data_IF_082290696336
#
_entry.id   IF_082290696336
#
_cell.length_a   1.000
_cell.length_b   1.000
_cell.length_c   1.000
_cell.angle_alpha   90.00
_cell.angle_beta   90.00
_cell.angle_gamma   90.00
#
_symmetry.space_group_name_H-M   'P 1'
#
loop_
_entity.id
_entity.type
_entity.pdbx_description
1 polymer ?
#
# COMPACT_ATOMS: atom_id res chain seq x y z
N UNK A 1 39.43 -24.38 -1.38
CA UNK A 1 39.51 -24.15 0.04
C UNK A 1 39.53 -22.76 0.11
N UNK A 2 38.79 -21.75 -1.29
CA UNK A 2 38.41 -20.24 -1.41
C UNK A 2 37.01 -20.44 -1.99
N UNK A 3 36.69 -21.49 -2.50
CA UNK A 3 35.42 -21.52 -3.74
C UNK A 3 34.15 -22.10 -2.31
N UNK A 4 34.79 -22.54 -1.19
CA UNK A 4 33.53 -22.77 -0.65
C UNK A 4 33.18 -21.57 0.79
N UNK A 5 34.35 -20.77 0.92
CA UNK A 5 33.89 -19.56 1.36
C UNK A 5 33.25 -18.22 0.92
N UNK A 6 32.89 -18.35 -0.81
CA UNK A 6 32.33 -17.79 -1.70
C UNK A 6 30.32 -18.11 -1.27
N UNK A 7 30.19 -19.02 -1.60
CA UNK A 7 29.39 -20.34 -1.23
C UNK A 7 28.00 -19.80 0.20
N UNK A 8 29.08 -19.32 1.01
CA UNK A 8 28.70 -19.52 2.09
C UNK A 8 28.16 -18.11 2.47
N UNK A 9 28.68 -16.85 1.59
CA UNK A 9 28.34 -15.70 1.87
C UNK A 9 27.03 -14.94 1.52
N UNK A 10 26.40 -15.47 0.50
CA UNK A 10 25.08 -15.16 -0.13
C UNK A 10 24.75 -16.87 -0.39
N UNK A 11 23.72 -17.29 0.36
CA UNK A 11 22.68 -18.41 0.04
C UNK A 11 21.76 -18.56 -1.26
N UNK A 12 22.10 -18.24 -1.79
CA UNK A 12 21.35 -18.52 -3.15
C UNK A 12 21.06 -19.98 -3.29
N UNK A 13 19.91 -20.51 -3.26
CA UNK A 13 19.98 -22.03 -3.08
C UNK A 13 19.43 -22.02 -4.98
N UNK A 14 21.03 -22.59 -5.82
CA UNK A 14 20.44 -22.88 -6.71
C UNK A 14 19.40 -23.55 -7.68
N UNK A 15 18.49 -24.60 -6.96
CA UNK A 15 17.42 -24.92 -7.45
C UNK A 15 16.06 -23.97 -7.65
N UNK A 16 16.42 -22.50 -6.84
CA UNK A 16 15.07 -21.73 -7.28
C UNK A 16 15.47 -21.01 -8.31
N UNK A 17 16.71 -20.52 -8.78
CA UNK A 17 17.07 -19.85 -9.98
C UNK A 17 17.26 -21.33 -11.41
N UNK A 18 17.16 -22.72 -11.17
CA UNK A 18 17.17 -23.58 -12.10
C UNK A 18 15.54 -24.22 -12.80
N UNK A 19 14.63 -23.37 -11.79
CA UNK A 19 13.20 -23.31 -12.18
C UNK A 19 12.71 -22.34 -12.93
N UNK A 20 13.43 -21.27 -13.09
CA UNK A 20 13.25 -19.64 -13.12
C UNK A 20 13.40 -19.87 -14.64
N UNK A 21 14.95 -20.80 -15.45
CA UNK A 21 15.69 -20.88 -16.52
C UNK A 21 14.51 -21.57 -17.41
N UNK A 22 14.17 -23.15 -16.90
CA UNK A 22 13.59 -23.96 -17.25
C UNK A 22 11.99 -23.11 -17.64
N UNK A 23 11.28 -22.83 -17.47
CA UNK A 23 9.98 -21.88 -17.48
C UNK A 23 9.93 -20.80 -18.72
N UNK A 24 11.52 -20.22 -18.61
CA UNK A 24 11.79 -18.96 -19.95
C UNK A 24 12.67 -19.97 -21.08
N UNK A 25 12.92 -21.21 -21.23
CA UNK A 25 13.85 -21.80 -21.84
C UNK A 25 15.25 -21.71 -21.86
N UNK A 26 15.93 -21.25 -20.97
CA UNK A 26 17.29 -20.97 -21.12
C UNK A 26 17.89 -22.14 -20.32
N UNK A 27 19.26 -22.67 -20.41
CA UNK A 27 20.05 -23.42 -20.20
C UNK A 27 20.72 -22.77 -19.02
N UNK A 28 20.77 -23.66 -18.39
CA UNK A 28 21.73 -23.42 -16.70
C UNK A 28 22.90 -22.95 -16.57
N UNK A 29 23.66 -23.25 -17.70
CA UNK A 29 25.36 -23.17 -17.74
C UNK A 29 25.66 -21.40 -18.00
N UNK A 30 25.06 -20.39 -18.14
CA UNK A 30 25.12 -18.93 -18.52
C UNK A 30 24.92 -18.48 -17.67
N UNK A 31 25.02 -18.27 -15.87
CA UNK A 31 24.47 -17.13 -15.21
C UNK A 31 25.36 -15.90 -15.47
N UNK A 32 25.13 -15.21 -16.41
CA UNK A 32 25.89 -13.49 -15.88
C UNK A 32 24.66 -13.21 -15.68
N UNK A 33 24.95 -11.96 -14.43
CA UNK A 33 24.15 -10.82 -13.50
C UNK A 33 23.43 -10.27 -15.52
N UNK A 34 24.44 -9.97 -16.49
CA UNK A 34 23.85 -8.91 -17.25
C UNK A 34 22.70 -9.76 -18.28
N UNK A 35 22.87 -11.00 -17.93
CA UNK A 35 21.47 -11.99 -19.07
C UNK A 35 20.25 -11.60 -18.04
N UNK A 36 20.32 -11.79 -16.62
CA UNK A 36 19.48 -12.05 -15.89
C UNK A 36 18.62 -10.08 -15.85
N UNK A 37 19.36 -9.08 -16.27
CA UNK A 37 19.25 -8.14 -15.86
C UNK A 37 18.04 -8.06 -17.33
N UNK A 38 18.88 -7.87 -18.33
CA UNK A 38 18.15 -8.00 -20.06
C UNK A 38 17.10 -8.78 -19.65
N UNK A 39 17.06 -10.16 -19.66
CA UNK A 39 15.57 -10.84 -19.22
C UNK A 39 14.81 -10.08 -18.77
N UNK A 40 14.89 -9.29 -17.11
CA UNK A 40 13.92 -8.67 -16.52
C UNK A 40 13.65 -7.48 -17.17
N UNK A 41 14.35 -6.78 -17.69
CA UNK A 41 14.03 -5.14 -18.36
C UNK A 41 13.23 -6.01 -19.59
N UNK A 42 13.59 -7.28 -20.29
CA UNK A 42 12.73 -7.72 -21.62
C UNK A 42 11.34 -7.93 -20.98
N UNK A 43 10.89 -8.51 -20.06
CA UNK A 43 9.64 -8.49 -19.29
C UNK A 43 8.69 -7.71 -18.60
N UNK A 44 9.81 -6.80 -18.30
CA UNK A 44 9.34 -5.40 -17.82
C UNK A 44 8.10 -4.46 -19.09
N UNK A 45 9.38 -5.17 -20.05
CA UNK A 45 8.85 -4.02 -21.38
C UNK A 45 7.35 -4.20 -21.98
N UNK A 46 7.74 -6.10 -22.06
CA UNK A 46 6.16 -6.60 -22.62
C UNK A 46 5.13 -6.47 -21.60
N UNK A 47 5.47 -6.19 -20.23
CA UNK A 47 4.37 -6.10 -19.48
C UNK A 47 3.59 -4.94 -19.87
N UNK A 48 4.73 -3.55 -19.68
CA UNK A 48 4.12 -2.13 -20.22
C UNK A 48 3.90 -1.79 -21.33
N UNK A 49 4.05 -2.68 -22.51
CA UNK A 49 3.51 -2.34 -23.99
C UNK A 49 1.79 -2.10 -24.03
N UNK A 50 1.55 -3.20 -23.02
CA UNK A 50 0.15 -3.50 -22.90
C UNK A 50 -0.75 -2.16 -21.87
N UNK A 51 0.02 -1.06 -21.81
CA UNK A 51 -0.51 0.12 -21.14
C UNK A 51 -0.83 1.14 -22.23
N UNK A 52 0.43 0.62 -23.15
CA UNK A 52 0.49 2.22 -24.29
C UNK A 52 0.14 1.81 -25.54
N UNK A 53 -0.07 0.82 -25.92
CA UNK A 53 -0.45 0.46 -27.27
C UNK A 53 -2.61 -0.42 -27.69
N UNK A 54 -3.41 0.54 -27.15
CA UNK A 54 -4.57 0.07 -27.39
C UNK A 54 -4.99 -1.07 -28.71
N UNK A 55 -4.03 -0.81 -29.64
CA UNK A 55 -4.70 -1.02 -30.75
C UNK A 55 -3.79 -2.47 -31.48
N UNK A 56 -2.58 -3.02 -30.91
CA UNK A 56 -1.73 -3.95 -31.38
C UNK A 56 -1.75 -5.26 -30.52
N UNK A 57 -2.47 -6.54 -31.01
CA UNK A 57 -2.44 -7.53 -30.66
C UNK A 57 -1.45 -8.77 -30.93
N UNK A 58 -0.90 -8.12 -31.52
CA UNK A 58 0.53 -8.98 -31.60
C UNK A 58 1.71 -9.40 -30.53
N UNK A 59 1.71 -8.56 -29.62
CA UNK A 59 2.82 -8.68 -28.53
C UNK A 59 2.09 -8.85 -27.08
N UNK A 60 0.85 -8.83 -26.83
CA UNK A 60 0.40 -8.84 -25.49
C UNK A 60 0.75 -10.13 -24.83
N UNK A 61 1.02 -10.22 -23.52
CA UNK A 61 1.25 -11.27 -22.96
C UNK A 61 -0.03 -12.05 -22.24
N UNK A 62 -0.16 -13.57 -22.56
CA UNK A 62 -1.55 -13.68 -22.39
C UNK A 62 -1.57 -13.88 -20.96
N UNK A 63 -2.57 -13.86 -20.02
CA UNK A 63 -3.23 -14.08 -18.77
C UNK A 63 -2.45 -14.96 -17.91
N UNK A 64 -2.13 -16.22 -18.22
CA UNK A 64 -1.69 -17.38 -18.40
C UNK A 64 -0.36 -17.43 -17.90
N UNK A 65 0.43 -16.52 -18.93
CA UNK A 65 1.67 -16.06 -18.78
C UNK A 65 2.08 -15.19 -17.62
N UNK A 66 0.82 -14.00 -17.97
CA UNK A 66 1.93 -13.08 -16.40
C UNK A 66 1.16 -13.91 -15.32
N UNK A 67 -0.02 -14.84 -15.13
CA UNK A 67 0.03 -15.41 -14.17
C UNK A 67 1.56 -16.50 -13.58
N UNK A 68 1.61 -17.25 -14.16
CA UNK A 68 2.54 -18.01 -14.27
C UNK A 68 4.10 -17.10 -13.95
N UNK A 69 4.35 -16.25 -14.34
CA UNK A 69 5.51 -14.91 -13.94
C UNK A 69 4.93 -14.48 -12.66
N UNK A 70 3.86 -14.19 -12.54
CA UNK A 70 3.37 -13.80 -10.42
C UNK A 70 3.72 -14.99 -9.75
N UNK A 71 4.16 -16.36 -9.89
CA UNK A 71 3.83 -17.14 -9.06
C UNK A 71 5.67 -17.40 -9.34
N UNK A 72 6.27 -17.65 -9.82
CA UNK A 72 7.83 -17.24 -10.33
C UNK A 72 8.65 -16.59 -9.65
N UNK A 73 7.64 -15.16 -9.87
CA UNK A 73 8.56 -13.90 -8.95
C UNK A 73 8.45 -14.28 -7.53
N UNK A 74 7.82 -15.08 -6.85
CA UNK A 74 7.31 -14.94 -5.38
C UNK A 74 8.74 -15.64 -4.74
N UNK A 75 9.76 -16.64 -4.86
CA UNK A 75 10.94 -16.96 -4.50
C UNK A 75 11.78 -15.28 -4.62
N UNK A 76 11.99 -14.71 -5.52
CA UNK A 76 13.17 -14.24 -6.36
C UNK A 76 12.60 -12.62 -5.86
N UNK A 77 11.89 -12.27 -4.82
CA UNK A 77 11.47 -10.98 -4.68
C UNK A 77 12.09 -9.83 -3.88
N UNK A 78 12.88 -10.50 -3.47
CA UNK A 78 14.27 -9.75 -2.53
C UNK A 78 15.04 -9.68 -3.36
N UNK A 79 15.50 -9.69 -4.28
CA UNK A 79 16.10 -9.66 -5.20
C UNK A 79 16.16 -8.49 -5.85
N UNK A 80 17.95 -7.83 -6.03
CA UNK A 80 17.29 -6.29 -6.35
C UNK A 80 16.81 -6.06 -7.69
N UNK A 81 17.63 -7.14 -8.29
CA UNK A 81 17.60 -7.30 -10.05
C UNK A 81 16.09 -7.13 -10.56
N UNK A 82 15.18 -7.62 -9.21
CA UNK A 82 13.64 -8.58 -10.06
C UNK A 82 12.84 -7.02 -9.30
N UNK A 83 13.25 -6.10 -8.53
CA UNK A 83 12.42 -4.90 -8.02
C UNK A 83 11.54 -4.66 -9.16
N UNK A 84 12.69 -4.17 -10.04
CA UNK A 84 11.69 -3.53 -11.50
C UNK A 84 10.25 -4.70 -12.49
N UNK A 85 10.66 -6.04 -12.15
CA UNK A 85 9.56 -6.91 -12.70
C UNK A 85 8.43 -7.04 -11.84
N UNK A 86 8.86 -6.86 -10.09
CA UNK A 86 7.78 -6.92 -8.87
C UNK A 86 6.89 -5.39 -9.44
N UNK A 87 7.88 -4.45 -9.37
CA UNK A 87 6.56 -2.67 -9.59
C UNK A 87 6.25 -3.06 -11.01
N UNK A 88 6.55 -3.57 -12.03
CA UNK A 88 5.81 -3.68 -13.27
C UNK A 88 4.17 -5.21 -13.05
N UNK A 89 4.14 -5.94 -12.63
CA UNK A 89 3.53 -6.63 -12.01
C UNK A 89 2.17 -6.01 -11.46
N UNK A 90 2.46 -5.47 -10.65
CA UNK A 90 1.35 -4.74 -9.63
C UNK A 90 0.98 -3.51 -10.17
N UNK A 91 1.58 -2.77 -10.95
CA UNK A 91 1.34 -1.87 -11.73
C UNK A 91 0.54 -2.55 -13.06
N UNK A 92 0.75 -3.97 -13.49
CA UNK A 92 0.23 -4.39 -14.53
C UNK A 92 -1.25 -4.33 -14.50
N UNK A 93 -2.39 -3.89 -15.29
CA UNK A 93 -3.76 -3.65 -15.51
C UNK A 93 -4.28 -4.44 -17.15
N UNK A 94 -4.53 -5.99 -16.91
CA UNK A 94 -4.77 -6.55 -18.06
C UNK A 94 -6.25 -5.89 -18.29
N UNK A 95 -6.97 -6.52 -19.27
CA UNK A 95 -8.01 -6.46 -19.49
C UNK A 95 -9.33 -7.28 -19.18
N UNK A 96 -8.92 -8.24 -18.28
CA UNK A 96 -9.41 -9.22 -17.59
C UNK A 96 -10.33 -8.83 -16.47
N UNK A 97 -11.80 -9.22 -16.25
CA UNK A 97 -12.24 -8.46 -15.56
C UNK A 97 -12.39 -9.08 -13.78
N UNK A 98 -11.14 -10.35 -14.04
CA UNK A 98 -10.73 -10.75 -12.69
C UNK A 98 -9.17 -10.82 -12.32
N UNK A 99 -8.52 -10.59 -11.24
CA UNK A 99 -7.43 -10.78 -11.10
C UNK A 99 -6.39 -11.83 -11.67
N UNK A 100 -5.68 -11.68 -11.95
CA UNK A 100 -4.86 -11.86 -12.93
C UNK A 100 -3.56 -12.80 -11.91
N UNK A 101 -2.91 -12.16 -11.77
CA UNK A 101 -2.12 -12.44 -10.34
C UNK A 101 -1.99 -13.48 -9.60
N UNK A 102 -1.40 -14.53 -8.99
CA UNK A 102 -1.38 -14.79 -7.88
C UNK A 102 -1.70 -14.22 -6.70
N UNK A 103 -2.59 -15.16 -5.96
CA UNK A 103 -3.00 -14.45 -4.07
C UNK A 103 -1.54 -14.65 -3.73
N UNK A 104 -0.37 -15.55 -3.72
CA UNK A 104 0.55 -15.79 -3.37
C UNK A 104 1.83 -14.45 -3.58
N UNK A 105 1.80 -14.01 -4.97
CA UNK A 105 2.59 -13.60 -5.09
C UNK A 105 2.35 -11.96 -4.20
N UNK A 106 0.81 -11.12 -4.22
CA UNK A 106 0.55 -10.44 -3.16
C UNK A 106 0.71 -10.60 -1.35
N UNK A 107 0.71 -11.54 -1.10
CA UNK A 107 1.13 -11.96 -0.15
C UNK A 107 2.44 -12.13 0.69
N UNK A 108 3.32 -12.65 -0.19
CA UNK A 108 4.77 -12.48 -0.67
C UNK A 108 5.14 -11.16 -0.86
N UNK A 109 4.52 -10.25 -1.45
CA UNK A 109 5.42 -9.07 -1.76
C UNK A 109 5.07 -8.35 -0.57
N UNK A 110 3.75 -8.30 -0.07
CA UNK A 110 3.46 -7.53 1.24
C UNK A 110 4.04 -7.88 2.60
N UNK A 111 4.66 -8.96 2.36
CA UNK A 111 5.51 -9.89 3.73
C UNK A 111 6.93 -9.28 3.17
N UNK A 112 7.10 -8.95 2.39
CA UNK A 112 8.57 -8.26 1.95
C UNK A 112 8.52 -7.00 2.46
N UNK A 113 7.45 -6.25 2.17
CA UNK A 113 6.98 -5.12 2.13
C UNK A 113 7.13 -4.41 3.62
N UNK A 114 6.97 -5.50 4.26
CA UNK A 114 6.80 -4.74 6.16
C UNK A 114 7.77 -5.30 6.50
N UNK A 115 8.71 -6.08 6.26
CA UNK A 115 9.94 -6.54 6.60
C UNK A 115 10.95 -5.54 6.05
N UNK A 116 10.68 -4.94 5.31
CA UNK A 116 11.55 -3.98 4.51
C UNK A 116 13.07 -4.29 3.67
N UNK A 117 12.31 -5.31 3.03
CA UNK A 117 13.93 -6.13 2.41
C UNK A 117 13.35 -6.19 1.12
N UNK A 118 12.19 -5.22 0.79
CA UNK A 118 11.50 -4.82 -0.94
C UNK A 118 11.52 -3.17 -0.83
N UNK A 119 12.07 -2.26 -1.56
CA UNK A 119 11.52 -1.09 -1.95
C UNK A 119 10.81 -0.79 -3.28
N UNK A 120 9.87 -0.71 -2.89
CA UNK A 120 8.53 -0.36 -4.31
C UNK A 120 8.24 0.95 -4.20
N UNK A 121 7.78 1.95 -5.33
CA UNK A 121 7.47 3.31 -5.35
C UNK A 121 5.97 3.30 -4.88
N UNK A 122 5.27 4.02 -4.46
CA UNK A 122 3.75 4.46 -3.94
C UNK A 122 3.19 3.62 -4.84
N UNK A 123 3.13 3.85 -6.18
CA UNK A 123 2.23 3.64 -6.95
C UNK A 123 2.16 2.00 -7.05
N UNK A 124 3.02 1.77 -6.95
CA UNK A 124 2.95 0.19 -6.95
C UNK A 124 2.30 -0.58 -5.39
N UNK A 125 3.24 0.24 -4.51
CA UNK A 125 1.86 -0.07 -3.08
C UNK A 125 0.58 0.66 -3.20
N UNK A 126 0.28 1.48 -3.93
CA UNK A 126 -1.50 1.28 -4.00
C UNK A 126 -1.80 0.50 -4.89
N UNK A 127 -1.12 0.00 -6.30
CA UNK A 127 -1.55 -1.03 -6.47
C UNK A 127 -1.93 -2.50 -5.55
N UNK A 128 -0.66 -2.90 -5.17
CA UNK A 128 -1.07 -3.85 -4.28
C UNK A 128 -2.20 -3.94 -3.44
N UNK A 129 -2.27 -2.82 -2.37
CA UNK A 129 -3.66 -2.66 -1.53
C UNK A 129 -5.54 -2.39 -2.18
N UNK A 130 -4.95 -1.83 -3.90
CA UNK A 130 -6.40 -1.56 -4.15
C UNK A 130 -6.64 -3.16 -4.75
N UNK A 131 -6.07 -4.09 -5.02
CA UNK A 131 -5.85 -5.34 -5.51
C UNK A 131 -5.99 -6.44 -4.87
N UNK A 132 -5.60 -6.30 -3.74
CA UNK A 132 -5.58 -7.48 -2.76
C UNK A 132 -5.77 -6.52 -1.32
N UNK A 133 -7.03 -6.68 -0.64
CA UNK A 133 -7.21 -6.09 0.86
C UNK A 133 -6.63 -7.23 1.58
N UNK A 134 -6.36 -7.65 1.75
CA UNK A 134 -5.70 -8.83 2.54
C UNK A 134 -4.25 -8.08 2.95
N UNK A 135 -4.02 -7.97 1.88
CA UNK A 135 -2.49 -6.83 2.01
C UNK A 135 -2.50 -5.84 2.90
N UNK A 136 -3.13 -4.72 2.63
CA UNK A 136 -3.84 -3.12 3.30
C UNK A 136 -4.09 -3.63 4.75
N UNK A 137 -5.05 -4.73 4.98
CA UNK A 137 -5.63 -5.01 6.21
C UNK A 137 -4.04 -5.53 7.43
N UNK A 138 -3.43 -6.57 6.52
CA UNK A 138 -2.03 -6.98 7.33
C UNK A 138 -1.37 -5.42 7.37
N UNK A 139 -1.07 -4.93 6.71
CA UNK A 139 -0.45 -3.26 7.24
C UNK A 139 -0.87 -2.85 8.27
N UNK A 140 -2.25 -2.97 8.32
CA UNK A 140 -2.85 -1.90 9.51
C UNK A 140 -2.31 -2.85 10.69
N UNK A 141 -2.57 -4.25 10.60
CA UNK A 141 -2.59 -4.86 11.85
C UNK A 141 -1.12 -5.06 12.16
N UNK A 142 -0.23 -5.29 11.35
CA UNK A 142 1.27 -4.68 11.86
C UNK A 142 1.45 -3.20 12.22
N UNK A 143 0.77 -2.17 12.02
CA UNK A 143 0.93 -0.80 12.47
C UNK A 143 0.29 -1.17 13.87
N UNK A 144 -0.59 -1.77 14.19
CA UNK A 144 -1.60 -1.62 15.12
C UNK A 144 -0.54 -2.28 16.54
N UNK A 145 0.09 -3.28 16.27
CA UNK A 145 0.81 -3.92 17.33
C UNK A 145 1.60 -3.15 17.03
N UNK A 146 2.20 -2.75 16.17
CA UNK A 146 3.89 -1.43 16.73
C UNK A 146 3.45 -0.52 17.69
N UNK A 147 1.88 0.27 17.44
CA UNK A 147 1.56 1.11 18.49
C UNK A 147 1.86 0.39 19.90
N UNK A 148 0.69 -0.96 20.10
CA UNK A 148 0.60 -1.44 21.32
C UNK A 148 1.69 -1.81 21.77
N UNK A 149 2.49 -2.21 21.11
CA UNK A 149 3.69 -2.80 21.89
C UNK A 149 5.06 -1.89 21.89
N UNK A 150 4.72 -0.78 21.76
CA UNK A 150 5.47 0.70 21.92
C UNK A 150 5.41 1.67 23.36
N UNK A 151 6.54 0.60 24.28
CA UNK A 151 6.20 0.79 25.91
C UNK A 151 6.19 2.10 26.14
N UNK A 152 6.57 2.84 24.89
CA UNK A 152 6.99 4.75 25.26
C UNK A 152 6.23 5.32 23.80
N UNK A 153 5.00 5.26 23.99
CA UNK A 153 4.29 6.37 22.84
C UNK A 153 4.23 7.58 22.80
N UNK A 154 5.56 8.41 22.43
CA UNK A 154 5.50 9.99 21.67
C UNK A 154 4.97 10.15 20.54
N UNK A 155 3.95 10.71 20.53
CA UNK A 155 3.73 11.40 19.17
C UNK A 155 4.56 11.29 17.87
N UNK A 156 5.66 11.98 18.38
CA UNK A 156 6.70 11.90 17.53
C UNK A 156 7.12 10.35 16.62
N UNK A 157 7.33 9.33 17.45
CA UNK A 157 7.24 7.84 16.79
C UNK A 157 6.19 7.37 16.15
N UNK A 158 4.91 7.58 16.84
CA UNK A 158 3.99 7.04 16.33
C UNK A 158 3.78 8.12 14.68
N UNK A 159 4.10 9.36 14.84
CA UNK A 159 4.01 9.58 13.60
C UNK A 159 5.20 9.30 12.61
N UNK A 160 6.34 8.60 12.93
CA UNK A 160 7.28 8.21 12.13
C UNK A 160 6.80 6.56 11.83
N UNK A 161 6.18 6.15 12.63
CA UNK A 161 5.29 4.86 12.35
C UNK A 161 4.28 4.93 11.11
N UNK A 162 3.36 6.09 11.38
CA UNK A 162 2.78 6.70 10.27
C UNK A 162 3.74 6.76 9.02
N UNK A 163 4.10 7.46 9.11
CA UNK A 163 5.27 8.16 7.46
C UNK A 163 5.88 6.39 7.24
N UNK A 164 6.65 5.98 7.75
CA UNK A 164 6.80 4.34 7.19
C UNK A 164 5.77 3.66 6.76
N UNK A 165 4.50 3.86 6.90
CA UNK A 165 3.78 2.66 6.57
C UNK A 165 3.03 3.06 4.82
N UNK A 166 3.12 4.35 5.07
CA UNK A 166 2.71 4.96 3.72
C UNK A 166 1.15 5.10 3.48
N UNK A 167 0.20 5.07 4.58
CA UNK A 167 -1.10 4.30 4.72
C UNK A 167 -1.51 5.95 4.83
N UNK A 168 -1.34 6.94 5.29
CA UNK A 168 -1.93 8.46 5.30
C UNK A 168 -1.55 9.00 3.93
N UNK A 169 -0.32 8.91 2.98
CA UNK A 169 -0.44 8.92 1.79
C UNK A 169 -1.49 8.75 0.82
N UNK A 170 -1.00 6.93 0.81
CA UNK A 170 -1.95 6.24 -0.28
C UNK A 170 -3.52 6.53 0.44
N UNK A 171 -4.17 7.10 1.45
CA UNK A 171 -5.55 6.86 1.79
C UNK A 171 -5.84 8.60 1.52
N UNK A 172 -5.18 9.41 1.75
CA UNK A 172 -5.00 10.60 0.55
C UNK A 172 -5.04 10.83 -0.81
N UNK A 173 -4.49 9.69 -1.68
CA UNK A 173 -4.82 9.07 -3.29
C UNK A 173 -6.21 8.75 -3.32
N UNK A 174 -6.67 7.68 -2.76
CA UNK A 174 -7.53 6.96 -2.39
C UNK A 174 -8.76 6.61 -1.64
N UNK A 175 -9.97 7.03 -1.90
CA UNK A 175 -10.76 6.77 -0.80
C UNK A 175 -11.25 5.08 -0.70
N UNK A 176 -10.47 4.43 -1.44
CA UNK A 176 -11.33 2.87 -0.90
C UNK A 176 -10.23 2.75 0.46
N UNK A 177 -8.80 3.04 -0.01
CA UNK A 177 -8.31 3.03 1.23
C UNK A 177 -8.24 3.27 2.36
N UNK A 178 -8.75 5.19 2.16
CA UNK A 178 -9.19 5.87 3.46
C UNK A 178 -10.18 5.33 4.39
N UNK A 179 -11.34 4.51 3.40
CA UNK A 179 -12.20 3.95 4.01
C UNK A 179 -12.31 2.25 5.17
N UNK A 180 -11.11 1.61 4.28
CA UNK A 180 -10.72 0.72 5.00
C UNK A 180 -9.45 0.93 6.15
N UNK A 181 -8.76 1.74 6.14
CA UNK A 181 -8.02 2.04 7.78
C UNK A 181 -9.10 2.77 8.41
N UNK A 182 -9.99 4.04 7.86
CA UNK A 182 -10.89 4.31 8.85
C UNK A 182 -11.53 3.47 9.43
N UNK A 183 -12.05 2.09 9.00
CA UNK A 183 -13.30 1.25 9.40
C UNK A 183 -12.16 0.26 10.52
N UNK A 184 -10.84 0.04 10.44
CA UNK A 184 -10.26 -0.51 10.83
C UNK A 184 -9.89 -0.51 12.60
N UNK A 185 -9.44 1.53 11.92
CA UNK A 185 -9.31 2.23 12.97
C UNK A 185 -10.84 2.02 14.19
N UNK A 186 -11.79 1.89 13.96
CA UNK A 186 -12.97 1.70 14.51
C UNK A 186 -13.45 0.94 15.36
N UNK A 187 -13.23 0.03 14.33
CA UNK A 187 -12.86 -1.86 14.87
C UNK A 187 -11.95 -1.56 16.32
N UNK A 188 -10.24 -0.92 16.10
CA UNK A 188 -9.54 -1.44 16.99
C UNK A 188 -10.28 -0.57 18.47
N UNK A 189 -10.59 0.71 17.95
CA UNK A 189 -11.16 1.08 19.15
C UNK A 189 -12.45 1.13 19.73
N UNK A 190 -13.30 0.07 19.05
CA UNK A 190 -14.30 -0.67 19.91
C UNK A 190 -13.74 -1.80 20.99
N UNK A 191 -13.05 -2.51 19.91
CA UNK A 191 -12.62 -3.79 20.18
C UNK A 191 -11.81 -3.42 21.78
N UNK A 192 -11.07 -2.12 21.67
CA UNK A 192 -9.91 -2.05 22.67
C UNK A 192 -10.27 -0.87 24.09
N UNK A 193 -11.83 -0.84 23.90
CA UNK A 193 -12.56 0.13 24.30
C UNK A 193 -11.69 1.36 24.63
N UNK A 194 -11.45 1.77 23.54
CA UNK A 194 -10.82 3.18 23.39
C UNK A 194 -9.25 3.27 23.91
N UNK A 195 -8.32 1.84 23.64
CA UNK A 195 -6.89 1.98 24.34
C UNK A 195 -6.44 3.77 23.85
N UNK A 196 -5.61 4.33 24.52
CA UNK A 196 -4.95 5.58 24.38
C UNK A 196 -3.55 5.00 23.22
N UNK A 197 -2.97 4.00 23.06
CA UNK A 197 -2.41 3.64 22.09
C UNK A 197 -3.16 3.88 20.81
N UNK A 198 -4.33 3.11 20.23
CA UNK A 198 -4.82 3.26 19.49
C UNK A 198 -5.71 5.05 18.97
N UNK A 199 -5.92 5.22 19.65
CA UNK A 199 -6.71 6.69 20.06
C UNK A 199 -5.58 7.34 19.43
N UNK A 200 -4.28 7.83 19.98
CA UNK A 200 -3.39 8.28 19.30
C UNK A 200 -2.79 7.93 17.79
N UNK A 201 -2.93 6.66 17.56
CA UNK A 201 -2.77 6.53 16.45
C UNK A 201 -3.38 7.15 15.11
N UNK A 202 -5.13 7.02 15.83
CA UNK A 202 -6.07 7.68 14.91
C UNK A 202 -5.69 8.86 14.93
N UNK A 203 -5.24 9.72 15.77
CA UNK A 203 -5.31 11.14 15.96
C UNK A 203 -4.10 11.56 14.57
N UNK A 204 -2.83 11.08 15.15
CA UNK A 204 -1.87 11.22 14.36
C UNK A 204 -1.80 10.67 12.56
N UNK A 205 -2.44 9.47 12.54
CA UNK A 205 -2.91 9.11 11.11
C UNK A 205 -4.11 10.38 10.71
N UNK A 206 -5.03 10.81 11.39
CA UNK A 206 -5.98 11.98 10.40
C UNK A 206 -5.11 13.19 10.47
N UNK A 207 -4.01 13.35 11.43
CA UNK A 207 -3.39 14.80 10.87
C UNK A 207 -2.40 14.57 9.42
N UNK A 208 -1.59 13.16 9.99
CA UNK A 208 -1.25 12.93 8.40
C UNK A 208 -1.68 12.77 7.05
N UNK A 209 -2.68 12.41 7.00
CA UNK A 209 -3.81 12.44 6.23
C UNK A 209 -4.05 13.36 5.39
N UNK A 210 -4.79 14.34 6.43
CA UNK A 210 -4.79 16.02 5.94
C UNK A 210 -3.57 16.79 5.69
N UNK A 211 -2.61 16.73 6.37
CA UNK A 211 -1.36 16.86 5.99
C UNK A 211 -0.80 16.38 4.59
N UNK A 212 -1.47 15.43 4.04
CA UNK A 212 -0.95 14.80 2.84
C UNK A 212 -1.76 15.05 0.99
N UNK A 213 -3.11 15.32 2.32
CA UNK A 213 -4.66 15.89 0.94
C UNK A 213 -4.74 17.29 0.61
N UNK A 214 -3.45 17.90 1.30
CA UNK A 214 -3.55 19.46 1.29
C UNK A 214 -2.32 19.70 0.05
N UNK A 215 -1.29 18.65 0.35
CA UNK A 215 0.32 18.09 -0.58
C UNK A 215 -0.20 18.13 -1.87
N UNK A 216 -1.03 17.13 -2.17
CA UNK A 216 -1.61 16.50 -3.54
C UNK A 216 -2.37 17.76 -4.26
N UNK A 217 -1.65 19.08 -4.98
CA UNK A 217 -2.25 20.31 -5.57
C UNK A 217 -2.09 19.99 -6.81
N UNK A 218 -1.94 18.72 -7.88
CA UNK A 218 -1.97 18.84 -8.85
C UNK A 218 -2.48 17.85 -9.92
N UNK A 219 -3.49 16.43 -9.42
CA UNK A 219 -3.53 15.88 -10.69
C UNK A 219 -5.12 15.21 -10.47
N UNK A 220 -5.66 14.59 -9.38
CA UNK A 220 -6.63 14.27 -8.59
C UNK A 220 -7.22 14.12 -7.38
N UNK A 221 -7.71 15.66 -7.22
CA UNK A 221 -8.17 15.31 -5.94
C UNK A 221 -10.03 15.04 -5.60
N UNK A 222 -10.19 13.76 -5.24
CA UNK A 222 -11.75 13.20 -4.73
C UNK A 222 -12.04 14.59 -3.99
N UNK A 223 -13.61 14.46 -4.40
CA UNK A 223 -14.41 15.72 -3.32
C UNK A 223 -14.37 14.80 -1.97
N UNK A 224 -14.56 15.66 -1.07
CA UNK A 224 -14.03 15.27 0.62
C UNK A 224 -15.47 13.76 0.85
N UNK A 225 -16.16 14.46 -0.01
CA UNK A 225 -17.62 12.88 0.42
C UNK A 225 -17.57 12.00 0.14
N UNK A 226 -16.38 11.91 -0.49
CA UNK A 226 -16.07 9.99 -1.30
C UNK A 226 -15.76 9.48 -0.17
N UNK A 227 -14.34 10.41 0.82
CA UNK A 227 -13.87 9.68 1.58
C UNK A 227 -15.02 9.49 2.93
N UNK A 228 -15.71 9.99 3.29
CA UNK A 228 -16.93 10.28 4.05
C UNK A 228 -18.15 9.60 3.47
N UNK A 229 -18.46 8.97 3.18
CA UNK A 229 -20.35 8.97 1.91
C UNK A 229 -21.52 8.65 3.47
N UNK A 230 -20.92 8.48 4.67
CA UNK A 230 -21.82 8.49 5.65
C UNK A 230 -22.05 9.27 6.49
N UNK A 231 -20.72 10.54 6.43
CA UNK A 231 -20.90 12.07 7.54
C UNK A 231 -22.16 12.95 6.87
N UNK A 232 -22.65 13.63 7.82
CA UNK A 232 -23.81 14.57 7.11
C UNK A 232 -22.98 15.46 6.81
N UNK A 233 -23.35 15.98 5.91
CA UNK A 233 -22.76 17.18 5.15
C UNK A 233 -22.24 18.20 5.68
N UNK A 234 -23.80 18.74 6.43
CA UNK A 234 -23.01 19.95 7.65
C UNK A 234 -22.14 19.46 8.64
N UNK A 235 -21.75 18.57 9.20
CA UNK A 235 -20.82 18.23 10.03
C UNK A 235 -19.13 18.11 8.97
N UNK A 236 -19.37 17.71 8.00
CA UNK A 236 -18.16 17.57 7.15
C UNK A 236 -17.88 19.24 6.84
N UNK A 237 -18.48 20.02 6.84
CA UNK A 237 -18.55 21.23 6.70
C UNK A 237 -17.70 22.23 6.93
N UNK A 238 -18.39 21.78 8.38
CA UNK A 238 -17.71 22.73 9.20
C UNK A 238 -16.47 22.00 10.27
N UNK A 239 -16.04 20.75 10.08
CA UNK A 239 -14.81 20.10 10.06
C UNK A 239 -13.73 20.38 9.03
N UNK A 240 -14.00 21.37 7.87
CA UNK A 240 -13.00 21.75 6.53
C UNK A 240 -12.38 22.54 6.82
N UNK A 241 -13.57 23.84 7.96
CA UNK A 241 -12.80 25.19 8.16
C UNK A 241 -11.77 24.84 9.00
N UNK A 242 -10.78 25.75 8.35
CA UNK A 242 -9.48 26.13 8.81
C UNK A 242 -9.80 26.65 9.96
N UNK A 243 -8.63 26.38 11.04
CA UNK A 243 -8.71 27.28 12.46
C UNK A 243 -8.68 28.47 12.46
N UNK A 244 -7.65 28.94 11.46
CA UNK A 244 -7.14 30.03 11.06
C UNK A 244 -8.39 31.76 10.51
N UNK A 245 -9.02 30.46 9.74
CA UNK A 245 -10.47 31.62 9.24
C UNK A 245 -11.19 31.74 10.16
N UNK A 246 -11.92 31.03 11.25
CA UNK A 246 -12.35 31.34 12.62
C UNK A 246 -12.15 32.59 13.58
N UNK A 247 -12.73 33.46 13.59
CA UNK A 247 -12.21 34.46 14.42
C UNK A 247 -11.97 34.00 16.38
N UNK A 248 -10.51 34.16 17.15
CA UNK A 248 -10.51 33.39 17.85
C UNK A 248 -11.46 33.20 19.16
N UNK A 249 -12.59 34.65 19.10
CA UNK A 249 -13.77 34.55 19.97
C UNK A 249 -14.60 33.53 19.60
N UNK A 250 -14.59 32.69 18.52
CA UNK A 250 -16.54 32.33 18.00
C UNK A 250 -15.71 30.43 18.00
N UNK A 251 -14.40 30.38 18.58
CA UNK A 251 -13.71 29.20 18.79
C UNK A 251 -14.57 27.95 19.64
N UNK A 252 -15.11 28.64 20.68
CA UNK A 252 -15.73 28.14 21.45
C UNK A 252 -16.69 27.57 21.34
N UNK A 253 -17.57 28.62 20.48
CA UNK A 253 -19.05 28.35 20.19
C UNK A 253 -19.05 27.19 18.97
N UNK A 254 -17.73 27.54 17.96
CA UNK A 254 -17.85 26.97 16.97
C UNK A 254 -17.42 24.75 17.43
N UNK A 255 -16.88 24.96 18.86
CA UNK A 255 -16.47 23.39 18.99
C UNK A 255 -17.86 23.51 19.51
N UNK A 256 -18.48 24.56 20.36
CA UNK A 256 -19.87 23.88 20.50
C UNK A 256 -20.62 23.32 19.91
N UNK A 257 -20.92 23.74 18.83
CA UNK A 257 -21.78 23.76 17.90
C UNK A 257 -21.46 22.52 17.43
N UNK A 258 -20.27 21.72 16.64
CA UNK A 258 -19.45 20.78 16.25
C UNK A 258 -19.77 19.47 16.98
N UNK A 259 -19.64 19.86 18.37
CA UNK A 259 -20.43 18.81 19.96
C UNK A 259 -21.61 18.52 19.43
N UNK A 260 -22.50 19.65 19.36
CA UNK A 260 -24.31 19.45 19.29
C UNK A 260 -24.72 18.64 18.33
N UNK A 261 -23.87 19.00 17.24
CA UNK A 261 -24.53 18.29 15.89
C UNK A 261 -23.35 16.53 16.14
N UNK A 262 -22.94 16.55 16.50
CA UNK A 262 -22.26 14.71 17.07
C UNK A 262 -23.22 14.35 17.60
N UNK A 263 -23.61 14.81 18.73
CA UNK A 263 -24.75 14.31 19.69
C UNK A 263 -25.78 14.26 19.07
N UNK A 264 -26.43 14.60 18.41
CA UNK A 264 -27.64 14.66 17.29
C UNK A 264 -27.53 13.20 16.25
N UNK A 265 -26.88 13.45 16.09
CA UNK A 265 -26.59 12.12 14.68
C UNK A 265 -25.93 10.82 15.34
N UNK A 266 -25.32 10.88 16.39
CA UNK A 266 -25.60 9.55 17.82
C UNK A 266 -26.61 9.03 17.88
N UNK A 267 -27.36 10.35 18.57
CA UNK A 267 -29.02 9.95 18.75
C UNK A 267 -30.08 9.71 18.03
N UNK A 268 -29.89 10.54 16.83
CA UNK A 268 -30.86 9.70 15.33
C UNK A 268 -30.40 8.19 14.81
N UNK A 269 -28.88 7.56 15.29
CA UNK A 269 -28.54 6.75 14.67
C UNK A 269 -28.63 5.34 15.67
N UNK A 270 -29.07 5.61 17.14
CA UNK A 270 -29.63 4.63 18.36
C UNK A 270 -30.82 4.29 18.09
#
# INVERSE_FOLDING_TARGET
RLLSHIVSTSRFDIKEVGLFNQVLGYAPTDYYPGLLKNMVLSLVSELRENHLNGFSSQRRMSPERVRSLSRICVPLLTLPDFEPLVEALLTYHGHEPQEVLCPEFFDAVNEAFLLKKISLPTSAILCLWLRHLPSLENTMLHLLEKLISSERNSLRRIKCFMKDSLLPEAAACHPAIFRVVDEIFRSALLETDGAPEVLAGLQVFTRCFVEALEKENKQLKFALKTYFPYASPSLVMVLLQHPKDIPQGLWHQSLKHISEMLKEIVEDHG
#
